data_IF_451498519650
#
_entry.id   IF_451498519650
#
_cell.length_a   1.000
_cell.length_b   1.000
_cell.length_c   1.000
_cell.angle_alpha   90.00
_cell.angle_beta   90.00
_cell.angle_gamma   90.00
#
_symmetry.space_group_name_H-M   'P 1'
#
loop_
_entity.id
_entity.type
_entity.pdbx_description
1 polymer ?
#
# COMPACT_ATOMS: atom_id res chain seq x y z
N UNK A 1 -20.11 -11.18 0.33
CA UNK A 1 -21.77 -10.62 0.16
C UNK A 1 -21.87 -9.50 0.91
N UNK A 2 -21.59 -8.63 0.38
CA UNK A 2 -22.05 -7.05 1.04
C UNK A 2 -23.08 -7.04 2.01
N UNK A 3 -23.39 -7.20 3.36
CA UNK A 3 -24.38 -7.14 4.06
C UNK A 3 -25.05 -5.94 4.05
N UNK A 4 -26.74 -6.23 3.81
CA UNK A 4 -27.44 -5.23 3.76
C UNK A 4 -26.93 -3.74 4.72
N UNK A 5 -26.45 -3.83 5.85
CA UNK A 5 -26.11 -2.61 6.83
C UNK A 5 -24.76 -1.94 6.26
N UNK A 6 -24.01 -2.09 5.97
CA UNK A 6 -22.83 -1.81 5.08
C UNK A 6 -23.45 -0.28 4.24
N UNK A 7 -24.60 -0.43 3.16
CA UNK A 7 -24.89 -0.21 2.28
C UNK A 7 -24.87 1.69 2.25
N UNK A 8 -25.65 2.17 3.77
CA UNK A 8 -26.08 3.54 3.55
C UNK A 8 -24.67 4.35 3.60
N UNK A 9 -23.74 3.96 4.74
CA UNK A 9 -22.83 5.24 5.12
C UNK A 9 -21.45 4.63 4.69
N UNK A 10 -20.60 3.73 4.38
CA UNK A 10 -19.78 3.30 3.61
C UNK A 10 -19.93 3.60 2.10
N UNK A 11 -21.20 3.69 1.20
CA UNK A 11 -21.13 4.12 0.43
C UNK A 11 -21.28 5.94 -0.44
N UNK A 12 -21.61 6.23 0.77
CA UNK A 12 -21.88 7.68 0.89
C UNK A 12 -20.29 8.25 0.63
N UNK A 13 -19.93 7.96 1.72
CA UNK A 13 -18.54 8.41 2.22
C UNK A 13 -17.51 7.72 1.18
N UNK A 14 -17.11 7.30 0.79
CA UNK A 14 -16.41 6.48 -0.79
C UNK A 14 -16.70 7.25 -2.15
N UNK A 15 -18.18 7.22 -2.12
CA UNK A 15 -18.48 8.15 -3.46
C UNK A 15 -18.04 9.53 -3.21
N UNK A 16 -17.88 10.56 -2.00
CA UNK A 16 -17.52 11.77 -1.70
C UNK A 16 -16.48 11.48 -1.95
N UNK A 17 -15.27 10.84 -1.90
CA UNK A 17 -14.22 10.95 -1.87
C UNK A 17 -13.31 10.76 -3.43
N UNK A 18 -14.20 9.81 -4.36
CA UNK A 18 -13.86 9.91 -5.50
C UNK A 18 -14.99 10.47 -6.73
N UNK A 19 -15.98 11.14 -6.06
CA UNK A 19 -16.80 11.48 -7.41
C UNK A 19 -16.55 12.61 -8.44
N UNK A 20 -15.58 13.28 -7.64
CA UNK A 20 -14.73 14.54 -8.24
C UNK A 20 -13.15 14.14 -8.60
N UNK A 21 -13.08 12.88 -9.11
CA UNK A 21 -11.66 13.17 -9.17
C UNK A 21 -11.78 11.93 -10.70
N UNK A 22 -10.47 12.29 -11.50
CA UNK A 22 -9.65 12.31 -12.94
C UNK A 22 -8.68 11.85 -13.12
N UNK A 23 -8.97 10.64 -13.23
CA UNK A 23 -7.80 9.23 -13.80
C UNK A 23 -7.31 10.06 -15.31
N UNK A 24 -5.73 10.81 -14.93
CA UNK A 24 -5.45 11.12 -15.97
C UNK A 24 -4.29 9.98 -16.97
N UNK A 25 -4.08 8.69 -16.35
CA UNK A 25 -2.74 8.21 -16.78
C UNK A 25 -3.17 6.68 -17.00
N UNK A 26 -2.76 6.37 -17.35
CA UNK A 26 -2.34 4.22 -16.87
C UNK A 26 -0.96 4.19 -17.29
N UNK A 27 -0.88 2.73 -16.25
CA UNK A 27 0.60 1.92 -16.61
C UNK A 27 1.62 2.51 -15.80
N UNK A 28 2.77 2.23 -15.00
CA UNK A 28 3.67 2.59 -14.24
C UNK A 28 4.69 1.81 -14.82
N UNK A 29 6.32 2.80 -15.03
CA UNK A 29 7.08 2.50 -14.53
C UNK A 29 8.08 1.96 -13.55
N UNK A 30 7.60 2.08 -12.50
CA UNK A 30 7.99 2.25 -11.28
C UNK A 30 8.50 1.14 -10.72
N UNK A 31 8.31 -0.28 -11.06
CA UNK A 31 8.82 -1.26 -11.42
C UNK A 31 8.77 -1.93 -9.85
N UNK A 32 8.19 -1.27 -8.84
CA UNK A 32 8.09 -2.08 -7.44
C UNK A 32 7.75 -3.59 -7.71
N UNK A 33 8.58 -4.17 -7.13
CA UNK A 33 8.50 -6.19 -7.29
C UNK A 33 7.29 -6.48 -6.37
N UNK A 34 6.95 -5.57 -5.72
CA UNK A 34 4.97 -6.37 -5.04
C UNK A 34 4.03 -5.51 -5.39
N UNK A 35 4.20 -4.99 -6.58
CA UNK A 35 3.28 -3.94 -7.48
C UNK A 35 2.44 -4.90 -8.21
N UNK A 36 1.03 -4.90 -8.64
CA UNK A 36 0.43 -5.66 -9.78
C UNK A 36 0.44 -4.85 -10.68
N UNK A 37 0.68 -3.37 -10.51
CA UNK A 37 0.14 -2.33 -11.61
C UNK A 37 0.78 -2.71 -12.68
N UNK A 38 1.88 -2.88 -12.75
CA UNK A 38 2.59 -2.81 -14.06
C UNK A 38 2.49 -4.28 -15.08
N UNK A 39 1.56 -5.01 -14.29
CA UNK A 39 1.44 -6.63 -14.74
C UNK A 39 -0.42 -5.91 -15.44
N UNK A 40 -1.15 -5.08 -14.70
CA UNK A 40 -2.30 -4.98 -14.98
C UNK A 40 -2.85 -3.84 -15.72
N UNK A 41 -1.35 -2.96 -15.81
CA UNK A 41 -1.65 -1.74 -16.76
C UNK A 41 -0.53 -1.75 -17.79
N UNK A 42 0.32 -2.48 -17.75
CA UNK A 42 1.69 -2.37 -18.75
C UNK A 42 2.69 -1.14 -17.57
N UNK A 43 4.06 -1.27 -18.63
CA UNK A 43 4.92 -0.31 -17.87
C UNK A 43 5.11 1.03 -18.54
N UNK A 44 4.49 0.63 -19.81
CA UNK A 44 4.42 2.55 -20.50
C UNK A 44 3.24 2.80 -20.33
N UNK A 45 3.65 4.06 -20.03
CA UNK A 45 2.63 4.98 -19.33
C UNK A 45 1.75 5.50 -20.74
N UNK A 46 0.34 5.57 -20.36
CA UNK A 46 -0.43 5.97 -21.55
C UNK A 46 -1.13 7.17 -21.04
N UNK A 47 -1.05 8.30 -21.46
CA UNK A 47 -2.25 9.50 -20.96
C UNK A 47 -3.45 10.05 -21.42
N UNK A 48 -4.14 10.62 -20.97
CA UNK A 48 -5.49 11.47 -22.17
C UNK A 48 -4.90 12.41 -21.89
N UNK A 49 -5.39 13.48 -23.09
CA UNK A 49 -5.19 14.40 -23.53
C UNK A 49 -5.45 15.46 -22.48
N UNK A 50 -4.92 16.67 -22.61
CA UNK A 50 -5.23 17.98 -21.71
C UNK A 50 -6.33 18.44 -21.83
N UNK A 51 -7.31 18.29 -23.07
CA UNK A 51 -8.06 18.67 -23.38
C UNK A 51 -9.40 18.21 -22.73
N UNK A 52 -9.10 16.70 -23.03
CA UNK A 52 -10.53 15.50 -22.70
C UNK A 52 -10.09 15.63 -21.06
N UNK A 53 -8.72 15.70 -20.06
CA UNK A 53 -9.05 16.22 -18.82
C UNK A 53 -9.65 17.54 -18.31
N UNK A 54 -9.88 18.60 -19.17
CA UNK A 54 -9.97 19.89 -18.45
C UNK A 54 -11.67 19.44 -19.19
N UNK A 55 -11.85 19.02 -20.19
CA UNK A 55 -13.51 19.10 -21.00
C UNK A 55 -14.01 17.94 -19.40
N UNK A 56 -13.48 17.13 -18.58
CA UNK A 56 -14.29 16.54 -18.12
C UNK A 56 -14.07 17.20 -16.79
N UNK A 57 -13.34 17.92 -16.31
CA UNK A 57 -13.02 18.93 -14.69
C UNK A 57 -14.31 19.96 -15.36
N UNK A 58 -14.34 20.85 -16.61
CA UNK A 58 -15.52 20.97 -16.91
C UNK A 58 -16.81 21.23 -16.77
N UNK A 59 -17.55 19.94 -17.04
CA UNK A 59 -18.68 18.88 -16.88
C UNK A 59 -18.93 18.82 -15.29
N UNK A 60 -17.49 18.58 -14.71
CA UNK A 60 -18.04 18.21 -13.32
C UNK A 60 -18.40 19.64 -12.32
N UNK A 61 -18.39 20.87 -12.72
CA UNK A 61 -18.16 22.06 -12.71
C UNK A 61 -20.38 22.34 -12.43
N UNK A 62 -20.77 21.97 -13.25
CA UNK A 62 -21.88 21.72 -13.60
C UNK A 62 -22.67 21.00 -12.95
N UNK A 63 -22.42 19.74 -12.02
CA UNK A 63 -22.82 18.67 -11.36
C UNK A 63 -23.35 19.24 -10.50
N UNK A 64 -24.79 19.19 -9.79
CA UNK A 64 -25.63 19.60 -8.40
C UNK A 64 -24.69 19.66 -7.21
N UNK A 65 -23.86 18.39 -6.80
CA UNK A 65 -22.99 18.67 -5.83
C UNK A 65 -21.63 19.18 -6.28
N UNK A 66 -21.44 20.01 -6.94
CA UNK A 66 -20.21 20.04 -6.90
C UNK A 66 -19.76 21.27 -5.87
N UNK A 67 -18.57 21.12 -4.92
CA UNK A 67 -18.64 22.65 -4.02
C UNK A 67 -17.40 23.04 -4.17
N UNK A 68 -16.83 23.18 -5.97
CA UNK A 68 -15.14 23.75 -6.20
C UNK A 68 -14.14 23.20 -5.85
N UNK A 69 -14.45 21.65 -5.60
CA UNK A 69 -13.36 21.42 -5.39
C UNK A 69 -13.33 19.90 -6.03
N UNK A 70 -12.34 19.53 -6.60
CA UNK A 70 -11.52 19.01 -7.80
C UNK A 70 -10.90 17.83 -6.69
N UNK A 71 -10.94 16.56 -6.20
CA UNK A 71 -10.57 15.75 -5.06
C UNK A 71 -9.01 15.06 -5.64
N UNK A 72 -8.88 15.13 -6.75
CA UNK A 72 -7.79 14.40 -7.53
C UNK A 72 -7.46 14.40 -8.85
N UNK A 73 -6.55 14.84 -9.64
CA UNK A 73 -6.24 14.53 -10.86
C UNK A 73 -5.20 13.51 -11.16
N UNK A 74 -5.18 12.15 -11.19
CA UNK A 74 -4.38 11.35 -10.86
C UNK A 74 -4.33 10.12 -11.72
N UNK A 75 -3.51 9.13 -10.97
CA UNK A 75 -3.54 7.78 -11.23
C UNK A 75 -2.60 6.91 -10.97
N UNK A 76 -2.55 5.53 -11.49
CA UNK A 76 -1.73 4.70 -10.74
C UNK A 76 -0.47 5.48 -9.76
N UNK A 77 0.26 6.79 -10.65
CA UNK A 77 1.26 7.15 -10.31
C UNK A 77 0.61 8.48 -11.00
N UNK A 78 0.50 9.49 -9.50
CA UNK A 78 0.12 10.77 -10.16
C UNK A 78 0.80 11.50 -10.83
N UNK A 79 2.06 11.45 -10.63
CA UNK A 79 3.05 12.27 -12.14
C UNK A 79 3.54 11.81 -12.80
N UNK A 80 3.14 10.61 -12.84
CA UNK A 80 3.55 10.33 -15.17
C UNK A 80 2.61 10.69 -15.70
N UNK A 81 2.99 11.32 -16.57
CA UNK A 81 2.11 11.43 -17.95
C UNK A 81 2.63 11.08 -19.17
N UNK A 82 4.39 11.13 -19.67
CA UNK A 82 4.56 10.14 -20.77
C UNK A 82 5.39 9.15 -20.47
N UNK A 83 6.14 8.21 -21.80
CA UNK A 83 7.03 7.35 -21.31
C UNK A 83 8.28 8.47 -21.33
N UNK A 84 8.78 8.26 -20.47
CA UNK A 84 10.39 8.92 -19.76
C UNK A 84 11.33 8.87 -20.38
N UNK A 85 11.50 7.87 -21.58
CA UNK A 85 12.91 7.61 -22.23
C UNK A 85 12.23 7.15 -23.52
N UNK A 86 13.53 6.65 -24.67
CA UNK A 86 13.30 6.32 -25.72
C UNK A 86 12.74 4.59 -25.89
N UNK A 87 13.19 3.77 -25.29
CA UNK A 87 12.75 2.45 -24.98
C UNK A 87 11.43 2.58 -24.37
N UNK A 88 10.89 3.29 -23.45
CA UNK A 88 9.68 3.26 -23.22
C UNK A 88 8.67 3.09 -23.92
N UNK A 89 8.97 4.30 -24.91
CA UNK A 89 7.91 4.65 -26.26
C UNK A 89 8.15 3.44 -27.01
N UNK A 90 9.09 3.27 -27.63
CA UNK A 90 8.81 1.93 -28.54
C UNK A 90 8.47 0.66 -27.86
N UNK A 91 9.15 0.24 -26.79
CA UNK A 91 8.94 -1.19 -26.93
C UNK A 91 8.32 -1.36 -25.46
N UNK A 92 8.01 -0.14 -24.67
CA UNK A 92 7.62 -0.17 -23.44
C UNK A 92 8.26 -0.31 -21.99
N UNK A 93 9.27 -1.13 -22.59
CA UNK A 93 10.47 -1.24 -21.25
C UNK A 93 11.45 -1.69 -22.22
N UNK A 94 12.76 -1.56 -20.57
CA UNK A 94 13.96 -1.81 -21.46
C UNK A 94 13.91 -3.94 -21.13
N UNK A 95 14.49 -3.97 -22.15
CA UNK A 95 14.91 -5.79 -22.04
C UNK A 95 15.64 -5.98 -20.78
N UNK A 96 15.74 -7.18 -19.88
CA UNK A 96 16.24 -7.40 -18.81
C UNK A 96 15.95 -7.17 -17.37
N UNK A 97 14.86 -6.52 -17.22
CA UNK A 97 13.98 -6.30 -16.45
C UNK A 97 14.40 -5.31 -15.07
N UNK A 98 15.20 -4.10 -16.40
CA UNK A 98 15.56 -2.94 -15.28
C UNK A 98 14.85 -2.29 -14.69
N UNK A 99 14.61 -1.76 -13.36
CA UNK A 99 14.19 -0.67 -12.78
C UNK A 99 14.50 0.65 -13.18
N UNK A 100 13.52 1.42 -13.50
CA UNK A 100 13.79 2.83 -14.27
C UNK A 100 14.51 3.75 -12.99
N UNK A 101 13.96 3.26 -11.91
CA UNK A 101 13.87 4.41 -11.07
C UNK A 101 14.65 4.08 -9.50
N UNK A 102 15.07 2.72 -9.47
CA UNK A 102 15.62 2.26 -8.52
C UNK A 102 16.90 1.41 -8.60
N UNK A 103 17.91 0.88 -8.32
CA UNK A 103 18.57 1.53 -7.03
C UNK A 103 18.48 3.16 -7.17
N UNK A 104 18.65 3.77 -8.40
CA UNK A 104 18.77 5.32 -8.63
C UNK A 104 18.05 5.26 -9.92
N UNK A 105 18.01 6.27 -10.12
CA UNK A 105 17.35 6.84 -11.65
C UNK A 105 17.77 6.30 -12.95
N UNK A 106 17.51 6.04 -13.82
CA UNK A 106 18.17 5.74 -15.14
C UNK A 106 18.39 6.79 -15.44
N UNK A 107 20.26 7.10 -15.97
CA UNK A 107 20.81 8.55 -16.72
C UNK A 107 19.76 8.47 -18.10
N UNK A 108 19.36 7.59 -18.72
CA UNK A 108 18.58 7.63 -20.29
C UNK A 108 17.21 8.41 -19.47
N UNK A 109 16.73 8.74 -18.93
CA UNK A 109 15.25 9.18 -18.54
C UNK A 109 15.33 10.81 -18.63
N UNK A 110 14.36 11.26 -19.07
CA UNK A 110 13.73 12.45 -19.45
C UNK A 110 12.33 12.61 -18.28
N UNK A 111 13.10 13.35 -17.56
CA UNK A 111 11.97 13.65 -16.50
C UNK A 111 11.45 15.52 -16.65
N UNK A 112 10.23 15.28 -16.80
CA UNK A 112 9.50 16.69 -17.23
C UNK A 112 8.03 16.60 -16.31
N UNK A 113 8.26 17.63 -15.67
CA UNK A 113 6.22 17.86 -15.03
C UNK A 113 5.46 18.88 -15.81
N UNK A 114 6.19 19.55 -16.59
CA UNK A 114 5.26 20.54 -17.20
C UNK A 114 4.31 20.91 -17.94
N UNK A 115 4.01 19.42 -18.81
CA UNK A 115 2.82 19.07 -19.25
C UNK A 115 1.55 19.04 -17.94
N UNK A 116 2.09 17.90 -17.05
CA UNK A 116 1.19 17.87 -15.81
C UNK A 116 1.17 19.05 -15.47
N UNK A 117 1.97 20.25 -14.85
CA UNK A 117 1.63 21.16 -14.58
C UNK A 117 1.03 22.11 -15.58
N UNK A 118 0.80 22.27 -16.42
CA UNK A 118 -0.28 23.14 -17.82
C UNK A 118 -1.20 22.57 -17.59
N UNK A 119 -2.01 21.14 -17.70
CA UNK A 119 -2.86 20.81 -16.95
C UNK A 119 -4.05 21.26 -15.54
N UNK A 120 -3.26 20.72 -14.77
CA UNK A 120 -3.17 21.57 -13.24
C UNK A 120 -3.88 22.79 -13.19
N UNK A 121 -3.00 24.02 -13.76
CA UNK A 121 -3.15 25.44 -13.94
C UNK A 121 -4.74 25.35 -15.14
N UNK A 122 -4.91 24.85 -16.28
CA UNK A 122 -5.55 25.22 -16.82
C UNK A 122 -7.49 24.90 -15.66
N UNK A 123 -7.35 23.79 -15.10
CA UNK A 123 -8.59 23.18 -14.74
C UNK A 123 -8.63 24.30 -13.37
N UNK A 124 -7.20 24.87 -12.53
CA UNK A 124 -7.91 25.66 -11.76
C UNK A 124 -8.54 26.89 -11.89
N UNK A 125 -8.09 27.26 -13.12
CA UNK A 125 -8.62 28.27 -14.03
C UNK A 125 -10.04 28.09 -14.61
N UNK A 126 -10.79 26.91 -14.64
CA UNK A 126 -12.10 26.65 -14.99
C UNK A 126 -12.92 27.72 -13.90
N UNK A 127 -14.09 28.51 -14.30
CA UNK A 127 -14.99 28.88 -13.66
C UNK A 127 -15.86 28.12 -12.74
N UNK A 128 -15.88 28.27 -11.39
CA UNK A 128 -16.63 27.53 -10.00
C UNK A 128 -15.40 26.20 -9.87
N UNK A 129 -14.01 26.15 -10.10
CA UNK A 129 -13.04 25.40 -9.44
C UNK A 129 -12.72 26.59 -8.29
N UNK A 130 -12.49 26.03 -7.39
CA UNK A 130 -11.77 26.67 -6.09
C UNK A 130 -10.63 26.02 -5.68
N UNK A 131 -10.31 24.83 -6.02
CA UNK A 131 -9.40 24.13 -5.55
C UNK A 131 -9.27 22.47 -6.39
N UNK A 132 -7.90 22.17 -6.57
CA UNK A 132 -7.41 21.01 -7.97
C UNK A 132 -6.25 20.33 -6.57
N UNK A 133 -6.79 19.43 -5.99
CA UNK A 133 -5.56 18.41 -5.75
C UNK A 133 -5.40 17.33 -5.92
N UNK A 134 -4.08 16.94 -5.59
CA UNK A 134 -3.37 15.52 -6.08
C UNK A 134 -3.61 14.55 -4.66
N UNK A 135 -4.14 14.19 -4.52
CA UNK A 135 -4.34 13.00 -3.53
C UNK A 135 -3.90 11.25 -4.34
N UNK A 136 -3.56 10.87 -5.18
CA UNK A 136 -3.06 9.85 -5.67
C UNK A 136 -1.56 10.06 -5.16
N UNK A 137 -1.09 8.57 -5.08
CA UNK A 137 0.27 9.09 -4.64
C UNK A 137 1.42 9.38 -6.09
N UNK A 138 2.35 10.64 -5.05
CA UNK A 138 3.31 11.31 -6.06
C UNK A 138 4.78 9.87 -5.76
N UNK A 139 5.26 9.86 -7.22
CA UNK A 139 6.63 9.00 -6.92
C UNK A 139 7.59 10.13 -6.75
N UNK A 140 7.95 10.24 -5.43
CA UNK A 140 8.60 11.28 -4.77
C UNK A 140 10.45 11.27 -5.35
N UNK A 141 10.86 9.99 -5.67
CA UNK A 141 11.82 10.01 -6.62
C UNK A 141 12.46 10.06 -7.98
N UNK A 142 10.82 10.18 -8.80
CA UNK A 142 10.60 10.71 -10.15
C UNK A 142 10.78 12.37 -10.15
N UNK A 143 9.59 13.05 -8.74
CA UNK A 143 9.94 14.04 -8.66
C UNK A 143 11.39 14.80 -8.45
N UNK A 144 11.79 14.20 -8.14
CA UNK A 144 13.48 14.52 -7.29
C UNK A 144 14.49 14.64 -8.45
N UNK A 145 14.35 13.97 -9.65
CA UNK A 145 15.19 13.54 -11.07
C UNK A 145 14.74 14.60 -11.96
N UNK A 146 13.65 15.67 -11.24
CA UNK A 146 13.05 16.67 -12.10
C UNK A 146 13.99 18.23 -12.34
N UNK A 147 15.14 18.47 -13.17
CA UNK A 147 15.55 20.11 -13.14
C UNK A 147 15.02 20.99 -12.80
N UNK A 148 13.30 20.80 -13.05
CA UNK A 148 13.04 22.08 -12.95
C UNK A 148 11.88 22.22 -11.47
N UNK A 149 12.22 22.25 -10.81
CA UNK A 149 11.51 22.80 -9.19
C UNK A 149 10.22 23.44 -9.60
N UNK A 150 9.64 24.17 -10.58
CA UNK A 150 8.50 24.42 -10.70
C UNK A 150 7.20 23.86 -10.19
N UNK A 151 6.91 22.60 -10.79
CA UNK A 151 5.87 21.75 -10.02
C UNK A 151 6.24 21.26 -8.85
N UNK A 152 7.31 21.18 -8.31
CA UNK A 152 7.27 20.86 -6.72
C UNK A 152 6.85 21.91 -5.69
N UNK A 153 7.20 23.36 -6.26
CA UNK A 153 6.62 23.97 -5.48
C UNK A 153 5.22 24.25 -5.75
N UNK A 154 4.52 24.40 -6.84
CA UNK A 154 3.40 24.19 -7.03
C UNK A 154 2.42 23.26 -6.39
N UNK A 155 2.89 22.16 -6.88
CA UNK A 155 2.59 20.85 -5.96
C UNK A 155 2.22 21.42 -4.31
N UNK A 156 2.97 21.36 -3.57
CA UNK A 156 3.07 22.46 -2.33
C UNK A 156 2.09 23.36 -1.94
N UNK A 157 2.27 24.52 -3.07
CA UNK A 157 1.40 25.36 -2.76
C UNK A 157 0.30 25.75 -3.01
N UNK A 158 -0.81 24.68 -4.20
CA UNK A 158 -2.04 24.48 -4.67
C UNK A 158 -2.07 23.30 -4.55
N UNK A 159 -1.81 22.13 -4.81
CA UNK A 159 -2.31 21.11 -5.12
C UNK A 159 -2.65 19.87 -3.78
N UNK A 160 -1.71 20.07 -2.58
CA UNK A 160 -1.64 19.44 -0.81
C UNK A 160 -2.73 20.26 0.00
N UNK A 161 -3.71 19.15 -0.15
CA UNK A 161 -5.11 19.30 1.07
C UNK A 161 -4.40 19.04 2.81
N UNK A 162 -3.50 19.36 2.82
CA UNK A 162 -2.76 19.31 3.72
C UNK A 162 -2.16 17.94 4.20
N UNK A 163 -2.46 17.05 3.44
CA UNK A 163 -1.27 16.05 3.75
C UNK A 163 -0.84 15.21 2.65
N UNK A 164 -0.05 14.71 1.83
CA UNK A 164 0.47 14.29 1.04
C UNK A 164 0.79 12.98 1.00
N UNK A 165 0.43 11.74 0.45
CA UNK A 165 0.30 10.43 0.66
C UNK A 165 1.92 10.65 -0.02
N UNK A 166 3.05 9.53 0.49
CA UNK A 166 4.52 9.39 -0.40
C UNK A 166 4.49 7.67 0.21
N UNK A 167 5.27 6.88 -0.38
CA UNK A 167 5.36 5.42 -0.41
C UNK A 167 6.97 5.10 -0.50
N UNK A 168 7.62 5.38 0.48
CA UNK A 168 9.08 4.75 1.22
C UNK A 168 8.99 3.50 1.07
N UNK A 169 7.74 2.73 1.43
CA UNK A 169 7.81 1.37 1.87
C UNK A 169 8.44 0.75 3.05
N UNK A 170 10.14 1.14 3.36
CA UNK A 170 11.22 0.48 4.66
C UNK A 170 12.03 1.54 4.33
N UNK A 171 13.18 1.08 5.24
CA UNK A 171 14.26 2.01 5.38
C UNK A 171 15.57 1.55 4.93
N UNK A 172 15.33 0.28 5.37
CA UNK A 172 16.38 -0.73 5.12
C UNK A 172 17.36 -0.76 4.07
N UNK A 173 18.30 -1.06 4.17
CA UNK A 173 18.90 -0.57 2.02
C UNK A 173 18.38 -2.42 1.59
N UNK A 174 18.84 -3.31 2.49
CA UNK A 174 18.56 -4.46 1.53
C UNK A 174 17.07 -5.18 1.36
N UNK A 175 16.07 -4.56 2.32
CA UNK A 175 14.99 -4.42 2.11
C UNK A 175 13.91 -3.87 0.84
N UNK A 176 14.88 -2.44 0.80
CA UNK A 176 14.80 -1.65 -0.50
C UNK A 176 14.94 -1.98 -1.52
N UNK A 177 15.89 -2.58 -1.68
CA UNK A 177 16.43 -3.15 -2.90
C UNK A 177 15.54 -4.76 -3.45
N UNK A 178 15.17 -5.63 -2.61
CA UNK A 178 14.11 -6.52 -2.75
C UNK A 178 12.50 -5.88 -3.49
N UNK A 179 12.43 -5.14 -2.77
CA UNK A 179 11.07 -3.60 -3.18
C UNK A 179 11.36 -3.41 -4.46
N UNK A 180 12.06 -3.26 -5.07
CA UNK A 180 12.64 -2.42 -6.26
C UNK A 180 12.49 -0.81 -6.19
N UNK A 181 12.93 -0.44 -4.50
CA UNK A 181 12.58 1.11 -4.36
C UNK A 181 14.07 1.83 -4.31
N UNK A 182 14.03 3.04 -4.51
CA UNK A 182 15.40 3.82 -4.24
C UNK A 182 15.72 3.78 -2.82
N UNK A 183 17.00 4.47 -2.42
CA UNK A 183 17.47 4.27 -0.73
C UNK A 183 16.88 5.36 -0.11
N UNK A 184 16.52 4.84 1.31
CA UNK A 184 15.88 5.86 2.17
C UNK A 184 16.65 7.60 1.74
N UNK A 185 17.44 7.70 1.45
CA UNK A 185 18.31 8.86 1.36
C UNK A 185 17.47 10.07 0.49
N UNK A 186 16.85 9.13 -0.55
CA UNK A 186 16.25 10.00 -1.58
C UNK A 186 14.98 10.16 -0.83
N UNK A 187 14.49 9.88 -0.17
CA UNK A 187 13.51 10.39 0.49
C UNK A 187 13.42 11.02 1.25
N UNK A 188 14.59 10.90 1.93
CA UNK A 188 15.02 12.01 3.34
C UNK A 188 15.36 13.29 2.33
N UNK A 189 15.58 13.65 1.14
CA UNK A 189 15.83 14.41 0.28
C UNK A 189 14.64 15.43 -0.17
N UNK A 190 13.42 14.71 -0.38
CA UNK A 190 12.13 14.85 -0.62
C UNK A 190 11.79 15.27 0.40
N UNK A 191 11.72 14.59 1.49
CA UNK A 191 11.02 15.00 2.85
C UNK A 191 11.48 16.92 3.18
N UNK A 192 12.74 16.87 3.15
CA UNK A 192 13.25 17.85 4.12
C UNK A 192 12.86 18.79 2.66
N UNK A 193 12.92 18.96 1.75
CA UNK A 193 12.52 19.62 0.84
C UNK A 193 11.18 20.37 0.67
N UNK A 194 10.15 19.16 0.66
CA UNK A 194 8.71 19.26 0.78
C UNK A 194 8.70 19.83 2.08
N UNK A 195 9.13 19.83 3.39
CA UNK A 195 8.59 20.78 4.51
C UNK A 195 9.50 22.17 4.27
N UNK A 196 10.58 22.48 3.74
CA UNK A 196 11.19 23.75 3.39
C UNK A 196 9.96 24.58 2.79
N UNK A 197 9.68 23.82 1.68
CA UNK A 197 8.38 24.97 0.36
C UNK A 197 7.38 24.79 1.13
N UNK A 198 7.12 24.02 2.14
CA UNK A 198 5.72 24.13 2.55
C UNK A 198 5.56 25.55 3.33
N UNK A 199 7.29 25.62 4.40
CA UNK A 199 7.43 26.48 4.86
C UNK A 199 7.02 27.96 4.37
N UNK A 200 8.28 28.12 2.96
CA UNK A 200 7.71 29.00 2.20
C UNK A 200 6.58 29.30 1.48
N UNK A 201 6.09 28.43 1.56
CA UNK A 201 4.44 28.66 1.32
C UNK A 201 4.02 29.34 2.11
N UNK A 202 3.65 29.53 3.62
CA UNK A 202 3.07 29.81 4.58
C UNK A 202 2.27 28.66 4.88
N UNK A 203 2.44 27.52 4.47
CA UNK A 203 0.98 26.28 4.75
C UNK A 203 1.73 25.17 5.58
N UNK A 204 0.62 24.66 6.34
CA UNK A 204 0.67 23.82 7.37
C UNK A 204 0.35 22.21 6.90
N UNK A 205 1.35 20.95 6.44
CA UNK A 205 1.31 20.47 5.51
C UNK A 205 2.33 19.20 6.40
N UNK A 206 1.35 18.09 5.63
CA UNK A 206 2.01 16.92 6.15
C UNK A 206 2.61 15.49 5.36
N UNK A 207 3.72 15.12 5.52
CA UNK A 207 3.53 13.71 4.60
C UNK A 207 2.90 12.42 5.45
N UNK A 208 2.35 11.86 4.85
CA UNK A 208 1.48 10.13 4.97
C UNK A 208 2.80 9.52 4.48
N UNK A 209 3.58 8.95 5.36
CA UNK A 209 4.44 7.74 4.55
C UNK A 209 4.02 6.57 4.62
N UNK A 210 3.27 5.92 3.52
CA UNK A 210 2.99 4.66 2.89
C UNK A 210 4.15 3.59 3.71
N UNK A 211 4.15 2.35 4.64
CA UNK A 211 5.02 1.20 4.83
C UNK A 211 4.98 0.16 4.86
N UNK A 212 5.05 -0.84 4.64
CA UNK A 212 4.87 -2.04 4.74
C UNK A 212 6.01 -3.26 5.71
N UNK A 213 5.02 -3.93 6.27
CA UNK A 213 6.26 -4.98 7.21
C UNK A 213 6.24 -5.96 6.32
N UNK A 214 7.14 -7.00 6.82
CA UNK A 214 7.08 -8.44 6.31
C UNK A 214 7.54 -8.76 4.77
N UNK A 215 7.80 -7.60 3.97
CA UNK A 215 7.78 -7.72 2.80
C UNK A 215 8.98 -9.14 2.48
N UNK A 216 9.28 -10.29 1.68
CA UNK A 216 10.32 -10.76 1.50
C UNK A 216 11.82 -9.79 1.53
N UNK A 217 12.98 -10.16 1.72
CA UNK A 217 13.89 -9.91 2.76
C UNK A 217 14.18 -8.82 3.91
N UNK A 218 12.77 -8.67 4.32
CA UNK A 218 12.60 -7.73 5.83
C UNK A 218 13.09 -8.97 6.72
N UNK A 219 13.59 -8.61 7.54
CA UNK A 219 14.09 -9.53 8.84
C UNK A 219 13.71 -8.71 9.90
N UNK A 220 13.23 -9.14 11.36
CA UNK A 220 13.47 -8.81 12.34
C UNK A 220 14.55 -7.54 12.63
N UNK A 221 15.73 -7.48 12.10
CA UNK A 221 16.42 -6.54 12.55
C UNK A 221 16.15 -5.10 11.41
N UNK A 222 15.85 -5.83 10.37
CA UNK A 222 15.52 -4.47 9.81
C UNK A 222 14.19 -3.45 9.83
N UNK A 223 13.07 -4.37 10.73
CA UNK A 223 11.90 -3.51 10.87
C UNK A 223 12.43 -2.98 12.44
N UNK A 224 13.23 -3.76 13.32
CA UNK A 224 13.76 -2.45 14.16
C UNK A 224 14.59 -1.61 13.84
N UNK A 225 15.51 -1.66 12.58
CA UNK A 225 16.22 -0.84 12.20
C UNK A 225 14.90 0.40 11.54
N UNK A 226 14.22 0.04 11.31
CA UNK A 226 12.50 0.93 10.77
C UNK A 226 11.99 1.44 11.75
N UNK A 227 11.53 0.85 12.50
CA UNK A 227 11.13 1.44 14.27
C UNK A 227 12.05 2.74 14.51
N UNK A 228 13.28 2.36 14.93
CA UNK A 228 14.65 3.82 15.15
C UNK A 228 14.80 4.67 14.22
N UNK A 229 14.29 4.19 12.56
CA UNK A 229 14.17 5.12 11.61
C UNK A 229 13.06 6.36 11.98
N UNK A 230 11.89 5.67 12.21
CA UNK A 230 10.23 6.10 12.46
C UNK A 230 10.41 7.13 13.79
N UNK A 231 11.33 6.33 14.79
CA UNK A 231 11.31 7.12 16.41
C UNK A 231 12.12 8.57 15.60
N UNK A 232 13.39 8.76 15.37
CA UNK A 232 14.55 9.53 14.88
C UNK A 232 13.96 10.74 13.57
N UNK A 233 12.76 10.43 13.37
CA UNK A 233 12.32 11.31 12.27
C UNK A 233 10.99 11.53 12.71
N UNK A 234 10.84 11.11 14.03
CA UNK A 234 9.34 11.62 14.79
C UNK A 234 8.02 11.51 13.89
N UNK A 235 8.34 10.32 13.31
CA UNK A 235 7.11 9.74 12.33
C UNK A 235 6.40 8.64 12.76
N UNK A 236 4.99 9.12 13.00
CA UNK A 236 4.32 8.13 13.99
C UNK A 236 2.77 7.61 12.68
N UNK A 237 3.51 6.44 12.30
CA UNK A 237 2.60 6.22 11.06
C UNK A 237 1.34 5.40 11.49
N UNK A 238 -0.21 5.48 11.41
CA UNK A 238 -1.25 5.37 11.54
C UNK A 238 -1.59 4.25 10.50
N UNK A 239 -1.19 4.14 9.54
CA UNK A 239 -1.63 3.21 8.48
C UNK A 239 -0.45 2.78 7.97
N UNK A 240 -0.59 1.13 8.42
CA UNK A 240 0.32 0.68 7.88
C UNK A 240 0.07 -0.78 7.48
N UNK A 241 0.71 -1.19 6.49
CA UNK A 241 0.56 -2.85 5.76
C UNK A 241 1.67 -3.53 6.02
N UNK A 242 0.64 -5.14 6.08
CA UNK A 242 1.56 -6.22 5.74
C UNK A 242 1.32 -6.74 4.49
N UNK A 243 3.01 -6.99 4.21
CA UNK A 243 3.19 -7.61 2.61
C UNK A 243 1.94 -8.57 2.53
N UNK A 244 1.52 -8.59 1.36
CA UNK A 244 0.09 -9.29 1.04
C UNK A 244 1.02 -9.89 -0.32
N UNK A 245 1.04 -11.47 -0.84
CA UNK A 245 1.13 -12.08 -1.69
C UNK A 245 0.55 -11.50 -3.09
N UNK A 246 0.99 -10.69 -3.90
CA UNK A 246 -0.18 -10.31 -5.44
C UNK A 246 0.55 -11.41 -6.35
N UNK A 247 -0.60 -11.80 -6.93
CA UNK A 247 -0.07 -12.32 -8.11
C UNK A 247 0.27 -12.07 -8.80
N UNK A 248 1.15 -12.52 -9.60
CA UNK A 248 1.91 -11.90 -10.78
C UNK A 248 3.17 -11.16 -10.51
N UNK A 249 3.34 -10.95 -9.31
CA UNK A 249 4.60 -10.09 -8.63
C UNK A 249 6.04 -10.54 -8.79
N UNK A 250 7.02 -10.35 -8.75
CA UNK A 250 8.34 -10.68 -8.68
C UNK A 250 8.65 -10.85 -6.81
N UNK A 251 8.00 -10.15 -6.08
CA UNK A 251 7.49 -10.55 -4.33
C UNK A 251 6.82 -11.61 -4.04
N UNK A 252 5.53 -12.06 -4.92
CA UNK A 252 5.15 -13.04 -4.81
C UNK A 252 5.88 -14.57 -4.47
N UNK A 253 6.78 -14.69 -6.38
CA UNK A 253 7.68 -15.49 -6.36
C UNK A 253 8.91 -15.82 -5.24
N UNK A 254 9.39 -14.53 -4.97
CA UNK A 254 10.27 -14.40 -3.27
C UNK A 254 9.50 -15.31 -2.14
N UNK A 255 7.99 -14.89 -2.10
CA UNK A 255 7.69 -15.25 -0.84
C UNK A 255 7.02 -16.68 -0.91
N UNK A 256 7.01 -17.66 -1.91
CA UNK A 256 6.46 -18.87 -2.18
C UNK A 256 8.16 -19.67 -2.39
N UNK A 257 8.64 -19.09 -2.88
CA UNK A 257 10.06 -19.92 -3.27
C UNK A 257 11.41 -19.92 -2.23
N UNK A 258 11.54 -18.72 -1.85
CA UNK A 258 11.97 -17.98 -0.84
C UNK A 258 13.28 -17.89 -1.68
N UNK A 259 13.64 -17.43 -3.18
CA UNK A 259 14.65 -17.12 -4.06
C UNK A 259 14.28 -16.10 -4.70
N UNK A 260 15.38 -15.33 -4.75
CA UNK A 260 14.96 -14.08 -5.74
C UNK A 260 15.16 -14.77 -6.69
N UNK A 261 14.03 -13.87 -8.05
CA UNK A 261 14.16 -15.14 -9.32
C UNK A 261 15.22 -14.40 -10.40
N UNK A 262 15.80 -13.47 -9.93
CA UNK A 262 16.99 -13.11 -11.16
C UNK A 262 18.15 -13.64 -10.74
N UNK A 263 18.27 -14.12 -9.74
CA UNK A 263 19.65 -13.81 -9.15
C UNK A 263 19.58 -15.64 -8.72
N UNK A 264 19.10 -16.27 -8.27
CA UNK A 264 18.57 -17.01 -7.89
C UNK A 264 18.84 -17.61 -6.04
N UNK A 265 19.73 -16.65 -5.84
CA UNK A 265 20.08 -16.23 -3.81
C UNK A 265 18.74 -16.39 -3.04
N UNK A 266 19.00 -17.48 -1.97
CA UNK A 266 18.26 -17.30 -0.84
C UNK A 266 17.96 -15.86 -0.81
N UNK A 267 16.43 -15.98 -0.12
CA UNK A 267 15.90 -14.47 0.26
C UNK A 267 14.72 -14.89 1.60
N UNK A 268 15.57 -14.58 2.89
CA UNK A 268 14.75 -14.33 3.82
C UNK A 268 12.73 -13.95 3.83
N UNK A 269 12.52 -14.70 3.93
CA UNK A 269 10.77 -14.42 3.99
C UNK A 269 10.07 -15.34 5.65
N UNK A 270 9.46 -14.23 5.99
CA UNK A 270 8.80 -14.21 7.58
C UNK A 270 7.48 -14.91 7.09
N UNK A 271 7.26 -16.34 7.35
CA UNK A 271 6.34 -17.13 6.74
C UNK A 271 5.25 -16.97 8.74
N UNK A 272 6.12 -17.23 9.88
CA UNK A 272 5.06 -17.04 11.05
C UNK A 272 4.28 -16.15 11.33
N UNK A 273 3.35 -16.35 11.98
CA UNK A 273 2.72 -15.71 12.20
C UNK A 273 2.88 -14.57 13.38
N UNK A 274 3.46 -14.88 14.60
CA UNK A 274 4.10 -14.18 15.36
C UNK A 274 5.38 -13.40 14.82
N UNK A 275 6.44 -13.74 13.69
CA UNK A 275 7.45 -12.79 13.26
C UNK A 275 6.55 -11.80 12.50
N UNK A 276 5.35 -11.44 11.84
CA UNK A 276 4.58 -10.49 10.91
C UNK A 276 3.85 -9.67 12.03
N UNK A 277 3.82 -10.21 13.37
CA UNK A 277 3.13 -9.71 14.21
C UNK A 277 3.29 -8.97 14.77
N UNK A 278 5.43 -9.40 15.23
CA UNK A 278 6.29 -8.67 15.93
C UNK A 278 7.07 -7.11 14.55
N UNK A 279 7.08 -7.57 13.58
CA UNK A 279 7.36 -6.81 12.67
C UNK A 279 6.58 -5.70 11.92
N UNK A 280 5.41 -6.13 12.04
CA UNK A 280 3.86 -4.99 12.31
C UNK A 280 3.55 -4.08 13.73
N UNK A 281 4.02 -4.93 14.75
CA UNK A 281 3.84 -3.80 16.15
C UNK A 281 4.68 -3.09 15.85
N UNK A 282 6.10 -3.35 15.94
CA UNK A 282 7.27 -2.41 15.17
C UNK A 282 7.01 -1.13 14.45
N UNK A 283 6.42 -0.81 13.51
CA UNK A 283 5.79 0.23 12.23
C UNK A 283 4.74 1.04 13.70
N UNK A 284 4.13 0.39 14.45
CA UNK A 284 3.30 1.33 15.18
C UNK A 284 3.86 1.15 16.81
N UNK A 285 5.53 1.11 17.05
CA UNK A 285 5.85 1.29 18.42
C UNK A 285 5.22 1.80 19.46
N UNK A 286 4.29 2.64 19.15
CA UNK A 286 4.03 4.61 19.95
C UNK A 286 3.30 3.49 20.69
N UNK A 287 2.09 2.66 20.17
CA UNK A 287 1.40 2.04 20.58
C UNK A 287 1.30 1.36 22.10
N UNK A 288 0.39 1.90 22.77
CA UNK A 288 0.63 1.03 23.88
C UNK A 288 0.04 -0.42 24.30
N UNK A 289 -0.63 -0.65 23.20
CA UNK A 289 -1.42 -1.97 23.14
C UNK A 289 -0.07 -2.82 22.53
N UNK A 290 0.88 -2.43 21.77
CA UNK A 290 2.24 -2.99 20.70
C UNK A 290 3.30 -2.91 21.78
N UNK A 291 3.13 -2.77 23.17
CA UNK A 291 4.77 -2.70 23.92
C UNK A 291 5.36 -4.11 23.83
N UNK A 292 4.05 -4.76 25.18
CA UNK A 292 4.78 -6.78 24.65
C UNK A 292 5.58 -7.03 23.65
N UNK A 293 5.12 -6.96 22.43
CA UNK A 293 5.35 -7.24 21.25
C UNK A 293 6.84 -6.67 20.32
N UNK A 294 6.53 -5.05 20.88
CA UNK A 294 7.72 -4.03 20.47
C UNK A 294 9.14 -4.83 21.70
N UNK A 295 8.74 -4.62 22.82
CA UNK A 295 9.61 -5.31 23.74
C UNK A 295 10.09 -6.98 23.29
N UNK A 296 9.48 -8.04 23.38
CA UNK A 296 10.14 -8.87 22.65
C UNK A 296 11.17 -8.82 21.26
N UNK A 297 10.25 -8.27 20.47
CA UNK A 297 11.09 -8.17 19.47
C UNK A 297 12.93 -7.31 19.85
N UNK A 298 12.60 -6.33 21.06
CA UNK A 298 13.53 -5.45 20.31
C UNK A 298 14.70 -6.70 21.70
N UNK A 299 14.42 -7.35 22.35
CA UNK A 299 14.86 -8.71 23.08
C UNK A 299 15.56 -9.25 21.99
N UNK A 300 14.72 -10.19 21.53
CA UNK A 300 14.84 -11.25 19.97
C UNK A 300 16.17 -10.78 19.13
N UNK A 301 16.71 -9.29 19.19
CA UNK A 301 17.29 -8.66 18.16
C UNK A 301 18.46 -7.59 19.09
N UNK A 302 18.60 -8.20 20.39
CA UNK A 302 19.55 -7.54 21.15
C UNK A 302 19.68 -5.82 21.02
N UNK A 303 18.41 -5.24 21.13
CA UNK A 303 18.31 -4.27 20.78
C UNK A 303 17.13 -3.37 22.30
N UNK A 304 17.91 -3.61 23.82
CA UNK A 304 17.05 -3.55 24.30
C UNK A 304 17.47 -2.07 24.82
N UNK A 305 18.16 -1.50 23.91
CA UNK A 305 18.72 -0.11 24.29
C UNK A 305 17.82 1.02 23.92
N UNK A 306 16.77 0.50 23.01
CA UNK A 306 15.65 1.62 22.17
C UNK A 306 14.37 1.18 23.15
N UNK A 307 14.25 -0.28 24.54
CA UNK A 307 12.98 -0.24 24.99
C UNK A 307 13.09 1.22 25.46
N UNK A 308 13.44 2.08 25.87
CA UNK A 308 13.04 3.70 26.65
C UNK A 308 12.37 4.46 25.74
N UNK A 309 13.42 4.34 24.68
CA UNK A 309 12.90 5.41 23.11
C UNK A 309 11.64 4.94 22.59
N UNK A 310 11.45 3.73 22.35
CA UNK A 310 10.37 3.08 21.26
C UNK A 310 9.43 2.67 22.10
N UNK A 311 9.17 2.07 23.32
CA UNK A 311 8.03 1.78 24.08
C UNK A 311 7.86 2.99 24.97
N UNK A 312 6.24 3.69 25.20
CA UNK A 312 5.28 4.33 25.62
C UNK A 312 5.93 4.06 27.79
N UNK A 313 5.96 4.50 28.54
CA UNK A 313 5.84 4.59 29.75
C UNK A 313 5.02 3.73 30.11
N UNK A 314 3.54 3.63 29.97
CA UNK A 314 2.42 3.48 30.15
C UNK A 314 2.24 1.87 29.67
N UNK A 315 3.05 1.79 28.43
CA UNK A 315 2.99 0.28 27.84
C UNK A 315 3.90 -0.64 28.55
N UNK A 316 4.96 -0.01 29.15
CA UNK A 316 6.06 -0.21 30.14
C UNK A 316 5.65 -0.85 31.44
N UNK A 317 4.57 -0.38 31.75
CA UNK A 317 4.00 -0.27 32.94
C UNK A 317 3.24 -1.57 33.18
N UNK A 318 2.65 -1.56 31.79
CA UNK A 318 1.48 -2.42 31.46
C UNK A 318 2.23 -4.04 31.72
N UNK A 319 3.05 -4.42 30.79
CA UNK A 319 4.13 -5.39 30.83
C UNK A 319 4.60 -5.65 31.95
N UNK A 320 5.30 -4.63 32.82
CA UNK A 320 5.69 -5.11 34.31
C UNK A 320 4.90 -5.38 35.14
N UNK A 321 3.75 -5.19 35.00
CA UNK A 321 2.25 -5.72 35.90
C UNK A 321 1.93 -6.51 35.45
N UNK A 322 1.72 -7.00 34.27
CA UNK A 322 0.81 -8.80 33.38
C UNK A 322 2.30 -9.50 34.19
N UNK A 323 3.88 -9.35 33.76
CA UNK A 323 4.91 -10.62 34.44
C UNK A 323 4.22 -10.49 35.77
N UNK A 324 4.35 -9.67 36.79
CA UNK A 324 4.57 -9.78 38.16
C UNK A 324 2.99 -10.58 38.59
N UNK A 325 1.93 -10.14 37.50
CA UNK A 325 0.99 -10.69 37.68
C UNK A 325 1.10 -12.21 37.49
N UNK A 326 2.02 -13.27 36.52
CA UNK A 326 1.88 -14.35 35.88
C UNK A 326 2.84 -15.15 36.96
N UNK A 327 3.90 -14.04 37.82
CA UNK A 327 4.92 -14.95 38.67
C UNK A 327 4.07 -15.03 39.47
N UNK A 328 2.96 -13.96 40.20
CA UNK A 328 2.23 -14.25 41.63
C UNK A 328 1.47 -14.98 41.53
N UNK A 329 1.22 -16.08 40.12
CA UNK A 329 -0.28 -16.85 39.97
C UNK A 329 0.66 -18.50 40.34
N UNK A 330 0.21 -19.87 40.79
CA UNK A 330 0.24 -20.96 40.96
C UNK A 330 -0.90 -21.55 39.88
N UNK A 331 -0.42 -21.95 38.88
CA UNK A 331 -1.36 -22.80 37.64
C UNK A 331 -1.53 -24.03 38.44
N UNK A 332 -2.02 -24.66 38.72
CA UNK A 332 -2.18 -26.06 38.55
C UNK A 332 -3.19 -27.06 37.78
N UNK A 333 -2.81 -27.49 36.98
CA UNK A 333 -3.55 -28.05 35.39
C UNK A 333 -3.97 -29.75 36.06
N UNK A 334 -5.24 -29.59 35.91
CA UNK A 334 -5.89 -31.35 36.30
C UNK A 334 -6.23 -31.88 35.28
N UNK A 335 -5.99 -33.10 35.22
CA UNK A 335 -6.24 -34.27 34.13
C UNK A 335 -7.25 -34.22 33.38
N UNK A 336 -8.45 -33.66 33.98
CA UNK A 336 -9.74 -33.00 32.89
C UNK A 336 -9.42 -32.24 31.85
N UNK A 337 -8.22 -31.96 31.73
CA UNK A 337 -7.85 -30.39 31.00
C UNK A 337 -8.05 -29.18 31.70
N UNK A 338 -8.75 -29.18 33.27
CA UNK A 338 -9.16 -28.16 33.78
C UNK A 338 -8.14 -27.16 34.28
N UNK A 339 -8.15 -25.69 34.39
CA UNK A 339 -6.43 -25.69 35.98
C UNK A 339 -7.20 -24.46 36.43
N UNK A 340 -6.79 -24.18 37.77
CA UNK A 340 -6.98 -23.74 38.93
C UNK A 340 -5.62 -22.68 38.75
N UNK A 341 -6.11 -21.21 38.71
CA UNK A 341 -5.29 -20.25 38.96
C UNK A 341 -5.17 -19.49 41.02
N UNK A 342 -4.12 -19.88 41.08
CA UNK A 342 -4.09 -18.97 42.59
C UNK A 342 -3.01 -18.53 42.91
N UNK A 343 -3.51 -16.93 43.06
CA UNK A 343 -2.53 -16.06 43.24
C UNK A 343 -1.45 -16.14 44.83
N UNK A 344 -0.17 -16.37 44.44
CA UNK A 344 0.52 -16.32 45.14
C UNK A 344 0.32 -15.22 46.70
N UNK A 345 -0.78 -15.28 47.23
CA UNK A 345 -0.64 -14.33 48.40
C UNK A 345 -1.26 -15.02 49.60
N UNK A 346 -0.59 -14.38 50.90
CA UNK A 346 -1.49 -14.78 52.04
C UNK A 346 -3.05 -14.60 52.19
N UNK A 347 -3.88 -15.78 52.16
CA UNK A 347 -4.90 -16.09 52.87
C UNK A 347 -6.75 -15.71 51.32
N UNK A 348 -5.96 -15.72 50.22
CA UNK A 348 -7.08 -15.81 49.47
C UNK A 348 -7.92 -16.96 48.84
N UNK A 349 -9.21 -17.26 49.22
CA UNK A 349 -9.89 -18.24 48.72
C UNK A 349 -9.47 -18.28 47.47
N UNK A 350 -9.59 -19.98 46.54
CA UNK A 350 -9.30 -19.89 45.42
C UNK A 350 -10.71 -19.87 44.92
N UNK A 351 -10.60 -19.38 43.62
CA UNK A 351 -11.38 -19.32 42.39
C UNK A 351 -11.00 -20.08 41.40
N UNK A 352 -11.74 -20.73 41.48
CA UNK A 352 -11.99 -22.03 40.19
C UNK A 352 -12.88 -21.66 39.00
N UNK A 353 -11.73 -21.39 38.24
CA UNK A 353 -12.36 -20.73 37.06
C UNK A 353 -12.25 -22.12 35.86
N UNK A 354 -13.67 -22.75 35.37
CA UNK A 354 -13.72 -23.49 34.59
C UNK A 354 -12.68 -23.11 33.28
N UNK A 355 -12.27 -23.75 32.46
CA UNK A 355 -11.71 -23.36 31.46
C UNK A 355 -13.24 -23.03 30.30
N UNK A 356 -13.31 -22.21 30.08
CA UNK A 356 -14.46 -22.44 29.22
C UNK A 356 -14.25 -23.55 28.01
N UNK A 357 -14.92 -24.57 27.55
CA UNK A 357 -14.94 -25.48 26.86
C UNK A 357 -14.66 -24.24 25.39
N UNK A 358 -13.49 -24.96 25.07
CA UNK A 358 -12.58 -24.05 23.57
C UNK A 358 -14.00 -24.31 22.28
N UNK A 359 -14.42 -23.33 22.53
CA UNK A 359 -15.53 -23.31 21.45
C UNK A 359 -15.78 -24.55 20.47
N UNK A 360 -16.38 -25.59 20.59
CA UNK A 360 -17.11 -26.47 19.93
C UNK A 360 -17.45 -25.81 18.98
N UNK A 361 -15.91 -25.97 17.62
CA UNK A 361 -17.09 -25.53 16.28
C UNK A 361 -18.29 -26.57 15.91
N UNK A 362 -19.31 -25.77 15.62
CA UNK A 362 -20.42 -26.55 15.52
C UNK A 362 -20.19 -28.19 15.36
N UNK A 363 -19.98 -29.03 15.50
CA UNK A 363 -19.49 -30.24 14.92
C UNK A 363 -20.73 -30.05 13.53
N UNK A 364 -20.49 -30.57 12.35
CA UNK A 364 -21.31 -30.67 11.15
C UNK A 364 -22.07 -31.74 11.52
N UNK A 365 -24.08 -31.32 11.67
CA UNK A 365 -24.44 -32.45 11.29
C UNK A 365 -23.94 -33.21 10.63
N UNK A 366 -23.94 -34.43 10.92
CA UNK A 366 -23.49 -35.67 9.92
C UNK A 366 -24.74 -35.69 9.43
N UNK A 367 -24.96 -35.55 7.80
CA UNK A 367 -26.04 -35.86 7.29
C UNK A 367 -26.17 -37.16 7.48
N UNK A 368 -27.94 -37.32 7.72
CA UNK A 368 -28.50 -38.85 7.77
C UNK A 368 -28.01 -39.53 6.58
N UNK A 369 -27.86 -41.02 6.70
CA UNK A 369 -27.51 -41.64 5.46
C UNK A 369 -28.70 -41.79 4.14
N UNK A 370 -29.28 -40.94 3.43
CA UNK A 370 -30.32 -41.02 2.98
C UNK A 370 -30.29 -40.10 1.29
N UNK A 371 -29.91 -38.82 1.68
CA UNK A 371 -29.99 -37.75 0.48
C UNK A 371 -28.72 -37.96 -0.60
N UNK A 372 -29.25 -38.85 -1.34
CA UNK A 372 -28.58 -38.66 -2.66
C UNK A 372 -28.83 -37.69 -3.34
N UNK A 373 -27.52 -36.50 -3.68
CA UNK A 373 -27.69 -35.33 -4.48
C UNK A 373 -27.31 -36.20 -5.83
N UNK A 374 -28.30 -35.74 -6.93
CA UNK A 374 -28.35 -35.99 -8.09
C UNK A 374 -27.73 -34.66 -8.52
N UNK A 375 -26.82 -34.72 -9.87
CA UNK A 375 -25.94 -33.58 -10.17
C UNK A 375 -26.81 -32.69 -11.19
N UNK A 376 -26.99 -31.69 -11.29
CA UNK A 376 -27.88 -30.53 -11.64
C UNK A 376 -27.41 -30.13 -12.86
N UNK A 377 -27.75 -31.56 -14.13
CA UNK A 377 -26.88 -30.91 -15.47
C UNK A 377 -27.53 -29.47 -15.64
N UNK A 378 -26.45 -28.98 -16.39
CA UNK A 378 -27.23 -28.01 -16.94
C UNK A 378 -27.60 -27.90 -18.36
N UNK A 379 -28.48 -27.17 -18.37
CA UNK A 379 -29.42 -26.96 -19.59
C UNK A 379 -28.27 -26.84 -20.85
N UNK A 380 -28.56 -27.70 -21.66
CA UNK A 380 -27.72 -27.98 -23.19
C UNK A 380 -28.76 -26.38 -23.87
N UNK A 381 -28.08 -25.38 -24.15
CA UNK A 381 -28.04 -24.53 -25.36
C UNK A 381 -27.77 -25.51 -26.87
N UNK A 382 -28.81 -25.42 -27.33
CA UNK A 382 -28.73 -25.75 -29.05
C UNK A 382 -28.87 -24.55 -29.77
N UNK A 383 -27.21 -24.70 -30.85
CA UNK A 383 -27.47 -23.53 -31.35
C UNK A 383 -28.08 -23.63 -32.73
N UNK A 384 -28.97 -22.52 -32.77
CA UNK A 384 -29.90 -21.80 -33.80
C UNK A 384 -29.03 -21.64 -35.23
N UNK A 385 -28.56 -22.48 -36.14
CA UNK A 385 -28.67 -22.63 -37.61
C UNK A 385 -29.24 -21.65 -38.00
N UNK A 386 -28.70 -20.12 -38.42
CA UNK A 386 -28.79 -19.09 -39.07
C UNK A 386 -28.08 -19.17 -40.36
N UNK A 387 -28.41 -19.42 -41.25
CA UNK A 387 -27.64 -19.34 -42.85
C UNK A 387 -28.01 -18.15 -43.34
N UNK A 388 -27.23 -16.96 -43.40
CA UNK A 388 -27.06 -16.02 -44.66
C UNK A 388 -25.84 -15.91 -45.20
N UNK A 389 -26.04 -16.06 -46.24
CA UNK A 389 -25.17 -15.92 -47.15
C UNK A 389 -24.92 -14.27 -47.33
N UNK A 390 -23.77 -13.38 -47.64
CA UNK A 390 -23.70 -12.61 -47.86
C UNK A 390 -22.31 -12.68 -48.28
N UNK A 391 -22.22 -12.40 -50.12
CA UNK A 391 -21.18 -12.37 -51.15
C UNK A 391 -20.49 -10.51 -50.60
N UNK A 392 -19.70 -10.37 -50.29
CA UNK A 392 -18.54 -9.26 -50.86
C UNK A 392 -17.44 -9.63 -51.26
N UNK A 393 -17.31 -9.39 -52.12
CA UNK A 393 -15.91 -9.27 -53.52
C UNK A 393 -14.89 -8.36 -52.93
N UNK A 394 -13.91 -8.57 -52.52
CA UNK A 394 -12.95 -7.78 -52.24
C UNK A 394 -12.14 -7.39 -53.60
N UNK A 395 -12.22 -6.41 -54.31
CA UNK A 395 -11.62 -5.95 -55.77
C UNK A 395 -10.51 -4.74 -55.31
N UNK A 396 -9.29 -6.05 -55.06
CA UNK A 396 -8.11 -5.38 -55.29
C UNK A 396 -7.66 -4.26 -56.40
N UNK A 397 -7.24 -2.90 -56.13
CA UNK A 397 -6.78 -2.15 -56.87
C UNK A 397 -5.93 -1.15 -56.89
N UNK A 398 -4.53 -2.08 -57.82
CA UNK A 398 -3.24 -1.76 -58.04
C UNK A 398 -3.55 -0.50 -58.85
N UNK A 399 -2.86 0.89 -58.01
CA UNK A 399 -2.28 1.88 -59.00
C UNK A 399 -1.09 2.49 -58.62
N UNK A 400 -0.29 2.35 -59.51
CA UNK A 400 1.25 2.81 -59.88
C UNK A 400 0.68 4.72 -59.84
N UNK A 401 1.67 5.00 -59.33
CA UNK A 401 2.51 6.45 -59.74
C UNK A 401 3.58 6.59 -58.43
#
# INVERSE_FOLDING_TARGET
RDQPRSRGLGDVYKRQEVQFSIIQNRGCFGGCNFCAIQLHQGRRVTSRSADSIVAEAERMTHEPDFKGYIHDIGGPTANFRFPSCREQMLRGMCNGGKHCLAPTTCSHMIVDHSDYLKILRRVRELPGVKKVFIRSGIRFDYLMADPDDTFFKELVEYHVSGQLKVAPEHCAPNTLAYMGKPPIETFNKFKDKFYELSRKAGKKQYLVPYLMSSHPGSTLKDAVYLAEYLYKNHMRPEQVQDFYPTPGTVSTCMFYTGLDPYTLKPVFVEKTAEGKALQRALLQYYEPRNAEKVIKALKMTHREDLIPLLVPAEGRIAVQRSARRAEAADVTIHGDGTYTVRPRGKGGKPQSRSAAPAGRSPAGRQPSPGARFAPHSAPAHKPKNNQQKENTSWKTSKKKK
#
